data_IF_343663202918
#
_entry.id   IF_343663202918
#
_cell.length_a   1.000
_cell.length_b   1.000
_cell.length_c   1.000
_cell.angle_alpha   90.00
_cell.angle_beta   90.00
_cell.angle_gamma   90.00
#
_symmetry.space_group_name_H-M   'P 1'
#
loop_
_entity.id
_entity.type
_entity.pdbx_description
1 polymer ?
#
# COMPACT_ATOMS: atom_id res chain seq x y z
N UNK A 1 -10.85 -64.66 3.48
CA UNK A 1 -11.21 -64.23 1.92
C UNK A 1 -11.87 -63.77 1.08
N UNK A 2 -11.27 -62.95 0.80
CA UNK A 2 -11.61 -61.23 0.15
C UNK A 2 -10.18 -60.95 -0.84
N UNK A 3 -10.83 -60.71 -2.07
CA UNK A 3 -9.34 -60.62 -2.94
C UNK A 3 -8.82 -59.14 -3.11
N UNK A 4 -8.03 -58.95 -3.28
CA UNK A 4 -6.95 -58.15 -3.68
C UNK A 4 -7.13 -57.47 -4.93
N UNK A 5 -7.12 -56.08 -5.18
CA UNK A 5 -7.71 -55.90 -6.50
C UNK A 5 -6.49 -54.71 -6.73
N UNK A 6 -5.36 -55.23 -7.48
CA UNK A 6 -4.68 -54.66 -8.37
C UNK A 6 -5.05 -53.21 -9.05
N UNK A 7 -3.95 -52.24 -9.14
CA UNK A 7 -3.85 -51.27 -10.98
C UNK A 7 -5.10 -50.75 -10.91
N UNK A 8 -4.75 -49.38 -11.07
CA UNK A 8 -4.62 -48.88 -12.53
C UNK A 8 -4.08 -47.44 -12.19
N UNK A 9 -3.01 -47.20 -12.00
CA UNK A 9 -2.49 -45.83 -12.08
C UNK A 9 -2.38 -45.72 -13.13
N UNK A 10 -3.27 -44.33 -13.80
CA UNK A 10 -3.63 -43.72 -15.32
C UNK A 10 -2.28 -42.84 -15.16
N UNK A 11 -0.92 -42.99 -16.67
CA UNK A 11 0.03 -41.92 -16.88
C UNK A 11 -0.70 -40.77 -17.07
N UNK A 12 -0.31 -39.46 -16.55
CA UNK A 12 -0.42 -38.00 -17.04
C UNK A 12 -0.01 -37.83 -18.31
N UNK A 13 -1.26 -36.95 -19.14
CA UNK A 13 -1.16 -36.55 -20.38
C UNK A 13 0.51 -35.85 -20.84
N UNK A 14 0.96 -36.30 -21.26
CA UNK A 14 2.05 -35.58 -22.37
C UNK A 14 2.10 -33.80 -22.18
N UNK A 15 3.16 -33.01 -22.38
CA UNK A 15 3.04 -31.62 -22.51
C UNK A 15 3.01 -31.21 -24.21
N UNK A 16 2.25 -30.59 -24.67
CA UNK A 16 2.27 -30.37 -26.41
C UNK A 16 3.67 -30.22 -26.98
N UNK A 17 4.34 -31.14 -27.52
CA UNK A 17 5.88 -30.36 -28.10
C UNK A 17 5.70 -29.06 -28.91
N UNK A 18 6.78 -28.22 -28.09
CA UNK A 18 7.18 -27.16 -29.06
C UNK A 18 7.13 -27.00 -30.34
N UNK A 19 6.39 -26.72 -31.51
CA UNK A 19 6.84 -27.23 -32.87
C UNK A 19 7.48 -25.92 -33.30
N UNK A 20 9.17 -26.03 -33.11
CA UNK A 20 9.69 -25.27 -33.79
C UNK A 20 9.78 -25.54 -35.35
N UNK A 21 9.13 -24.03 -35.80
CA UNK A 21 8.69 -23.99 -37.21
C UNK A 21 9.66 -23.19 -37.81
N UNK A 22 10.62 -23.71 -38.57
CA UNK A 22 11.86 -22.78 -39.59
C UNK A 22 11.96 -21.41 -39.25
N UNK A 23 13.34 -21.27 -38.50
CA UNK A 23 14.08 -19.32 -38.41
C UNK A 23 14.39 -20.31 -40.68
N UNK A 24 14.24 -19.67 -41.33
CA UNK A 24 14.17 -19.82 -42.38
C UNK A 24 14.24 -18.10 -42.85
N UNK A 25 15.93 -17.83 -43.36
CA UNK A 25 15.75 -16.79 -44.94
C UNK A 25 15.31 -15.37 -44.28
N UNK A 26 16.63 -14.28 -44.00
CA UNK A 26 16.43 -13.09 -44.11
C UNK A 26 17.26 -12.45 -43.51
N UNK A 27 18.47 -12.77 -43.45
CA UNK A 27 19.36 -11.06 -43.25
C UNK A 27 19.71 -10.17 -44.35
N UNK A 28 18.74 -9.26 -44.23
CA UNK A 28 18.83 -7.89 -45.14
C UNK A 28 18.29 -7.22 -43.92
N UNK A 29 19.82 -6.75 -43.74
CA UNK A 29 20.36 -5.41 -42.51
C UNK A 29 20.20 -4.08 -43.67
N UNK A 30 18.60 -3.73 -43.84
CA UNK A 30 17.84 -2.35 -44.15
C UNK A 30 18.35 -1.80 -42.55
N UNK A 31 19.72 -0.68 -43.14
CA UNK A 31 19.98 0.42 -42.18
C UNK A 31 18.69 1.35 -42.68
N UNK A 32 17.94 1.50 -41.74
CA UNK A 32 16.96 2.56 -41.96
C UNK A 32 17.05 3.14 -40.77
N UNK A 33 18.06 4.19 -41.45
CA UNK A 33 18.10 5.25 -40.95
C UNK A 33 17.21 6.04 -40.89
N UNK A 34 17.02 6.85 -39.31
CA UNK A 34 16.05 7.79 -39.07
C UNK A 34 15.74 8.85 -39.83
N UNK A 35 14.59 8.97 -40.58
CA UNK A 35 14.58 10.98 -40.97
C UNK A 35 15.10 11.97 -39.78
N UNK A 36 15.72 13.25 -40.38
CA UNK A 36 15.86 14.13 -39.24
C UNK A 36 14.95 14.83 -38.89
N UNK A 37 14.18 14.52 -37.16
CA UNK A 37 13.12 15.09 -36.94
C UNK A 37 13.31 16.05 -36.28
N UNK A 38 12.80 17.28 -37.11
CA UNK A 38 12.79 18.43 -37.23
C UNK A 38 12.00 19.10 -36.49
N UNK A 39 11.21 18.11 -35.02
CA UNK A 39 9.84 18.01 -34.42
C UNK A 39 10.64 17.96 -32.80
N UNK A 40 11.55 17.00 -32.94
CA UNK A 40 12.37 16.73 -31.27
C UNK A 40 12.37 17.81 -30.33
N UNK A 41 12.99 18.90 -30.81
CA UNK A 41 13.24 19.83 -29.74
C UNK A 41 12.21 20.68 -28.69
N UNK A 42 11.49 20.74 -30.31
CA UNK A 42 9.72 20.89 -29.07
C UNK A 42 9.27 19.96 -28.11
N UNK A 43 8.95 18.83 -28.57
CA UNK A 43 8.85 17.70 -27.42
C UNK A 43 9.69 17.68 -26.35
N UNK A 44 11.38 17.77 -26.39
CA UNK A 44 12.02 17.79 -25.35
C UNK A 44 11.95 19.19 -24.67
N UNK A 45 11.62 20.42 -25.36
CA UNK A 45 11.29 21.76 -24.41
C UNK A 45 10.00 21.63 -23.58
N UNK A 46 9.35 20.96 -24.47
CA UNK A 46 7.93 20.29 -23.01
C UNK A 46 8.32 19.53 -21.93
N UNK A 47 9.08 18.39 -22.48
CA UNK A 47 9.02 17.59 -21.29
C UNK A 47 10.03 18.30 -20.22
N UNK A 48 10.76 19.05 -20.90
CA UNK A 48 11.46 19.54 -19.48
C UNK A 48 10.98 20.84 -18.96
N UNK A 49 10.02 21.40 -19.77
CA UNK A 49 8.78 22.33 -19.07
C UNK A 49 8.11 21.78 -18.20
N UNK A 50 7.42 20.69 -18.31
CA UNK A 50 6.88 19.88 -17.24
C UNK A 50 7.65 19.14 -16.46
N UNK A 51 8.79 18.96 -16.60
CA UNK A 51 10.30 18.58 -15.52
C UNK A 51 10.10 19.88 -14.74
N UNK A 52 10.29 21.05 -15.04
CA UNK A 52 10.54 22.55 -14.29
C UNK A 52 9.21 21.91 -13.15
N UNK A 53 8.32 22.06 -13.72
CA UNK A 53 6.82 21.90 -13.34
C UNK A 53 6.44 21.44 -11.87
N UNK A 54 7.32 19.92 -12.32
CA UNK A 54 7.23 19.03 -10.62
C UNK A 54 7.56 19.59 -9.57
N UNK A 55 6.97 20.14 -8.57
CA UNK A 55 6.87 20.08 -7.30
C UNK A 55 7.27 18.86 -7.04
N UNK A 56 8.01 18.73 -5.69
CA UNK A 56 7.81 17.79 -4.85
C UNK A 56 6.77 17.55 -4.01
N UNK A 57 5.35 16.66 -3.59
CA UNK A 57 4.58 16.61 -3.03
C UNK A 57 4.98 16.18 -1.99
N UNK A 58 5.31 16.93 -0.90
CA UNK A 58 5.43 16.36 0.54
C UNK A 58 4.41 15.39 0.96
N UNK A 59 4.85 14.57 1.71
CA UNK A 59 3.96 13.27 1.57
C UNK A 59 4.20 13.30 3.09
N UNK A 60 2.65 13.42 3.87
CA UNK A 60 2.62 13.34 5.21
C UNK A 60 3.54 12.35 6.01
N UNK A 61 4.12 12.35 6.85
CA UNK A 61 4.68 11.13 7.24
C UNK A 61 3.49 10.84 8.88
N UNK A 62 3.03 9.43 8.43
CA UNK A 62 1.84 9.52 9.65
C UNK A 62 2.22 8.09 10.33
N UNK A 63 2.67 7.87 11.95
CA UNK A 63 3.11 7.27 12.55
C UNK A 63 2.03 5.99 12.13
N UNK A 64 2.79 4.30 12.24
CA UNK A 64 2.13 3.22 12.40
C UNK A 64 1.06 3.13 13.46
N UNK A 65 0.00 2.74 13.40
CA UNK A 65 -1.01 2.48 14.12
C UNK A 65 -0.61 0.80 15.25
N UNK A 66 -0.51 0.71 16.20
CA UNK A 66 0.41 -0.18 17.23
C UNK A 66 -0.67 -0.51 17.78
N UNK A 67 -1.70 0.03 18.24
CA UNK A 67 -3.14 -0.51 19.52
C UNK A 67 -4.17 0.82 19.69
N UNK A 68 -4.50 0.52 20.73
CA UNK A 68 -5.54 1.93 21.09
C UNK A 68 -5.15 3.04 21.33
N UNK A 69 -3.93 2.34 22.02
CA UNK A 69 -2.51 3.52 22.46
C UNK A 69 -1.74 3.66 21.68
N UNK A 70 -1.10 4.84 21.26
CA UNK A 70 0.26 4.89 20.01
C UNK A 70 0.70 6.35 20.94
N UNK A 71 2.19 6.41 21.65
CA UNK A 71 2.58 7.10 22.58
C UNK A 71 4.15 7.65 21.57
N UNK A 72 3.60 8.42 20.73
CA UNK A 72 4.89 8.73 20.23
C UNK A 72 5.68 9.72 20.93
N UNK A 73 5.29 10.36 21.32
CA UNK A 73 6.04 11.24 22.42
C UNK A 73 6.03 11.21 23.56
N UNK A 74 5.92 10.29 24.06
CA UNK A 74 7.02 9.49 25.03
C UNK A 74 6.36 9.89 26.58
N UNK A 75 5.06 10.66 26.66
CA UNK A 75 3.99 10.93 27.69
C UNK A 75 3.75 9.98 28.96
N UNK A 76 3.32 8.76 27.84
CA UNK A 76 2.67 7.66 29.15
C UNK A 76 3.68 6.66 29.54
N UNK A 77 3.94 6.72 30.70
CA UNK A 77 4.93 5.50 31.46
C UNK A 77 3.96 4.21 30.98
N UNK A 78 5.29 2.82 30.34
CA UNK A 78 4.27 1.55 29.85
C UNK A 78 3.15 1.08 30.52
N UNK A 79 3.03 0.82 31.57
CA UNK A 79 2.32 0.76 32.74
C UNK A 79 0.77 1.46 32.60
N UNK A 80 1.24 2.88 32.24
CA UNK A 80 -0.10 3.57 32.19
C UNK A 80 -1.03 3.50 30.93
N UNK A 81 0.12 3.05 29.93
CA UNK A 81 -0.19 3.17 28.08
C UNK A 81 -1.21 1.48 28.25
N UNK A 82 -0.52 0.33 29.00
CA UNK A 82 -1.16 -1.20 29.25
C UNK A 82 -2.50 -0.62 30.14
N UNK A 83 -2.87 0.01 31.34
CA UNK A 83 -3.92 0.01 31.88
C UNK A 83 -4.73 1.05 30.87
N UNK A 84 -4.32 2.08 30.34
CA UNK A 84 -5.69 2.86 29.57
C UNK A 84 -5.39 1.62 28.22
N UNK A 85 -4.84 0.94 27.32
CA UNK A 85 -5.40 -0.02 26.26
C UNK A 85 -6.80 -0.56 26.53
N UNK A 86 -5.99 -0.99 28.27
CA UNK A 86 -6.64 -2.49 28.65
C UNK A 86 -8.57 -1.47 28.55
N UNK A 87 -8.62 -0.57 29.41
CA UNK A 87 -9.71 0.67 30.07
C UNK A 87 -10.73 0.94 27.92
N UNK A 88 -9.90 1.21 27.08
CA UNK A 88 -10.54 1.50 26.29
C UNK A 88 -11.09 0.09 25.07
N UNK A 89 -10.52 -0.98 25.73
CA UNK A 89 -10.88 -2.17 24.90
C UNK A 89 -11.94 -2.59 25.69
N UNK A 90 -12.12 -2.69 27.27
CA UNK A 90 -13.41 -2.53 27.83
C UNK A 90 -14.43 -1.83 27.34
N UNK A 91 -14.36 -0.52 26.97
CA UNK A 91 -14.77 0.67 26.49
C UNK A 91 -15.83 0.47 25.09
N UNK A 92 -14.67 -0.42 24.14
CA UNK A 92 -15.40 -0.75 22.75
C UNK A 92 -16.05 -2.15 22.91
N UNK A 93 -15.89 -3.14 23.96
CA UNK A 93 -16.57 -3.90 24.27
C UNK A 93 -18.34 -3.76 24.99
N UNK A 94 -18.30 -2.46 25.48
CA UNK A 94 -19.54 -2.23 25.96
C UNK A 94 -20.02 -1.36 24.98
N UNK A 95 -19.69 -0.28 24.38
CA UNK A 95 -20.25 0.67 23.36
C UNK A 95 -20.22 0.50 22.21
N UNK A 96 -19.88 -0.72 21.78
CA UNK A 96 -19.57 -0.92 20.11
C UNK A 96 -18.41 -0.17 19.63
N UNK A 97 -18.31 0.95 19.77
CA UNK A 97 -17.52 2.38 19.76
C UNK A 97 -15.93 2.14 19.72
N UNK A 98 -15.38 2.23 18.67
CA UNK A 98 -13.70 2.45 18.95
C UNK A 98 -12.76 3.65 19.14
N UNK A 99 -12.01 3.93 20.44
CA UNK A 99 -11.50 4.94 20.47
C UNK A 99 -10.04 4.89 20.74
N UNK A 100 -9.00 5.08 20.11
CA UNK A 100 -7.79 5.59 19.85
C UNK A 100 -7.58 6.44 20.37
N UNK A 101 -6.12 6.80 21.39
CA UNK A 101 -5.13 7.61 21.83
C UNK A 101 -3.83 7.83 21.35
N UNK A 102 -3.65 9.16 20.53
CA UNK A 102 -2.37 9.28 20.05
C UNK A 102 -1.34 10.40 20.38
N UNK A 103 -0.36 10.34 20.63
CA UNK A 103 0.46 11.54 21.04
C UNK A 103 1.22 11.63 20.57
N UNK A 104 1.67 12.41 19.71
CA UNK A 104 2.56 13.04 18.60
C UNK A 104 3.14 14.34 19.03
N UNK A 105 4.44 14.14 18.73
CA UNK A 105 5.47 15.32 19.01
C UNK A 105 5.66 16.72 18.21
N UNK A 106 5.20 16.39 16.75
CA UNK A 106 5.05 17.19 16.04
C UNK A 106 4.16 16.87 14.88
N UNK A 107 3.18 18.07 14.45
CA UNK A 107 2.25 18.08 13.55
C UNK A 107 3.15 18.66 11.63
N UNK A 108 4.09 18.55 11.93
CA UNK A 108 4.65 19.06 10.85
C UNK A 108 4.08 20.05 9.95
N UNK A 109 3.52 21.36 10.84
CA UNK A 109 3.03 22.48 10.37
C UNK A 109 1.92 22.36 10.56
N UNK A 110 0.62 21.18 10.12
CA UNK A 110 -0.35 21.31 10.04
C UNK A 110 -1.67 21.67 11.34
N UNK A 111 -2.78 22.02 11.07
CA UNK A 111 -3.23 22.52 12.28
C UNK A 111 -3.57 21.24 12.51
N UNK A 112 -4.41 20.93 14.03
CA UNK A 112 -4.31 19.46 14.80
C UNK A 112 -5.50 18.64 14.47
N UNK A 113 -6.39 19.66 13.57
CA UNK A 113 -8.02 19.41 12.93
C UNK A 113 -7.29 18.98 11.72
N UNK A 114 -6.41 18.94 11.03
CA UNK A 114 -6.90 18.52 9.67
C UNK A 114 -5.48 17.52 9.96
N UNK A 115 -4.59 17.36 10.63
CA UNK A 115 -3.92 16.22 11.07
C UNK A 115 -4.27 15.01 11.64
N UNK A 116 -5.12 14.99 12.31
CA UNK A 116 -5.93 14.45 13.31
C UNK A 116 -7.06 13.91 12.38
N UNK A 117 -7.47 14.43 11.50
CA UNK A 117 -8.68 13.95 10.44
C UNK A 117 -7.83 12.78 9.38
N UNK A 118 -6.81 13.18 9.15
CA UNK A 118 -5.75 12.85 7.92
C UNK A 118 -4.94 11.25 8.88
N UNK A 119 -5.00 11.48 9.60
CA UNK A 119 -4.22 10.74 10.95
C UNK A 119 -5.53 9.38 10.94
N UNK A 120 -6.43 9.71 11.30
CA UNK A 120 -7.88 8.86 11.24
C UNK A 120 -8.23 7.87 10.15
N UNK A 121 -8.24 8.83 9.03
CA UNK A 121 -8.70 8.21 7.37
C UNK A 121 -7.54 7.28 7.46
N UNK A 122 -6.10 7.63 7.63
CA UNK A 122 -4.66 6.64 7.41
C UNK A 122 -5.04 5.04 8.18
N UNK A 123 -5.32 5.32 9.72
CA UNK A 123 -5.43 3.90 10.02
C UNK A 123 -6.91 3.49 9.87
N UNK A 124 -7.79 4.02 9.03
CA UNK A 124 -9.05 3.57 9.05
C UNK A 124 -10.12 3.71 10.32
N UNK A 125 -9.97 4.12 11.16
CA UNK A 125 -10.67 4.15 12.44
C UNK A 125 -12.19 4.20 12.42
N UNK A 126 -12.99 3.51 12.79
CA UNK A 126 -14.02 3.55 12.61
C UNK A 126 -14.77 2.14 11.85
N UNK A 127 -15.96 1.35 11.73
CA UNK A 127 -16.44 1.07 10.79
C UNK A 127 -17.26 1.93 9.66
N UNK A 128 -16.75 1.39 8.66
CA UNK A 128 -17.04 2.33 7.01
C UNK A 128 -18.33 2.66 7.17
N UNK A 129 -19.31 1.77 7.69
CA UNK A 129 -20.97 2.08 7.57
C UNK A 129 -21.12 3.01 8.83
N UNK A 130 -20.87 2.87 10.28
CA UNK A 130 -21.18 3.32 11.36
C UNK A 130 -20.34 4.41 11.58
N UNK A 131 -19.42 4.83 11.21
CA UNK A 131 -18.22 5.95 11.52
C UNK A 131 -17.76 6.01 12.94
N UNK A 132 -18.28 5.06 14.21
CA UNK A 132 -18.06 5.17 15.29
C UNK A 132 -16.49 5.00 15.83
N UNK A 133 -15.42 5.39 14.66
CA UNK A 133 -14.36 5.75 15.34
C UNK A 133 -14.07 7.11 16.19
N UNK A 134 -13.25 7.13 16.96
CA UNK A 134 -12.63 8.21 17.88
C UNK A 134 -11.55 8.29 17.81
N UNK A 135 -10.83 9.69 17.39
CA UNK A 135 -9.51 9.56 17.85
C UNK A 135 -9.04 10.80 18.73
N UNK A 136 -8.43 10.88 19.38
CA UNK A 136 -7.45 11.74 21.09
C UNK A 136 -6.05 11.85 20.53
N UNK A 137 -5.87 12.96 20.05
CA UNK A 137 -4.35 13.58 20.15
C UNK A 137 -3.96 15.03 20.93
#
# INVERSE_FOLDING_TARGET
>A
MAPSRCSHSRPAPAPPTRRRSAFEAGVTSSFLIPPPLKGRGLLWAVVALLALLAAPAFAQSFPALTGRVVDNAHLLQPDQAAALDAKLAQLEQQSGRQMVVATIPDLQGYPIEDYGYQLGRKWGLGDKKANDGLLLL
#
